data_IF_613770851067
#
_entry.id   IF_613770851067
#
_cell.length_a   1.000
_cell.length_b   1.000
_cell.length_c   1.000
_cell.angle_alpha   90.00
_cell.angle_beta   90.00
_cell.angle_gamma   90.00
#
_symmetry.space_group_name_H-M   'P 1'
#
loop_
_entity.id
_entity.type
_entity.pdbx_description
1 polymer ?
#
# COMPACT_ATOMS: atom_id res chain seq x y z
N UNK A 1 8.30 13.50 -9.63
CA UNK A 1 7.88 13.06 -9.10
C UNK A 1 6.46 12.55 -10.07
N UNK A 2 6.18 10.65 -10.55
CA UNK A 2 5.19 10.48 -11.38
C UNK A 2 4.83 9.48 -10.66
N UNK A 3 3.46 9.46 -10.86
CA UNK A 3 2.20 8.68 -9.85
C UNK A 3 2.42 7.39 -10.43
N UNK A 4 3.02 7.09 -11.50
CA UNK A 4 3.54 5.35 -11.40
C UNK A 4 4.44 4.93 -9.94
N UNK A 5 4.82 5.88 -9.51
CA UNK A 5 5.97 5.41 -8.45
C UNK A 5 4.81 4.86 -7.30
N UNK A 6 3.82 5.51 -6.98
CA UNK A 6 2.87 4.72 -5.82
C UNK A 6 1.96 3.71 -6.17
N UNK A 7 1.89 3.66 -7.74
CA UNK A 7 1.22 2.16 -8.24
C UNK A 7 1.96 0.93 -8.10
N UNK A 8 2.72 1.40 -8.37
CA UNK A 8 4.04 0.22 -8.26
C UNK A 8 4.45 -0.40 -7.02
N UNK A 9 4.36 0.74 -5.69
CA UNK A 9 4.48 0.44 -4.47
C UNK A 9 2.75 -0.48 -4.00
N UNK A 10 2.08 0.08 -4.48
CA UNK A 10 0.50 -1.00 -4.49
C UNK A 10 0.58 -1.83 -5.42
N UNK A 11 1.12 -2.08 -6.30
CA UNK A 11 1.43 -3.83 -7.06
C UNK A 11 1.89 -4.50 -6.29
N UNK A 12 3.15 -3.74 -5.55
CA UNK A 12 3.98 -4.69 -4.97
C UNK A 12 3.36 -5.36 -3.88
N UNK A 13 2.67 -4.40 -2.79
CA UNK A 13 1.43 -4.99 -1.95
C UNK A 13 0.82 -6.05 -2.29
N UNK A 14 -0.06 -6.05 -3.33
CA UNK A 14 -0.68 -7.07 -3.90
C UNK A 14 -0.29 -8.00 -4.23
N UNK A 15 1.49 -7.92 -4.63
CA UNK A 15 2.17 -9.20 -4.97
C UNK A 15 2.22 -10.14 -4.06
N UNK A 16 2.60 -10.08 -2.61
CA UNK A 16 2.30 -10.55 -1.33
C UNK A 16 1.60 -11.63 -1.58
N UNK A 17 2.27 -12.52 -0.55
CA UNK A 17 1.34 -13.92 0.11
C UNK A 17 1.29 -13.62 1.39
N UNK A 18 0.36 -13.76 2.10
CA UNK A 18 -1.34 -12.83 1.71
C UNK A 18 -0.52 -11.58 1.10
N UNK A 19 -1.63 -11.30 -0.06
CA UNK A 19 -1.94 -9.99 -0.30
C UNK A 19 -1.95 -9.08 0.43
N UNK A 20 -1.39 -7.43 0.51
CA UNK A 20 -1.31 -6.46 1.38
C UNK A 20 -2.27 -5.30 0.62
N UNK A 21 -3.98 -5.05 0.95
CA UNK A 21 -4.65 -4.34 1.01
C UNK A 21 -4.51 -2.98 1.76
N UNK A 22 -3.98 -1.68 1.15
CA UNK A 22 -3.36 -0.17 1.94
C UNK A 22 -4.74 -0.02 2.60
N UNK A 23 -5.71 -0.06 1.78
CA UNK A 23 -7.25 0.82 2.51
C UNK A 23 -7.66 1.88 2.89
N UNK A 24 -6.90 2.78 2.32
CA UNK A 24 -6.18 4.14 2.74
C UNK A 24 -5.72 4.96 1.77
N UNK A 25 -5.85 4.80 0.68
CA UNK A 25 -5.07 5.56 -0.39
C UNK A 25 -5.63 6.71 -1.09
N UNK A 26 -5.31 7.87 -0.08
CA UNK A 26 -5.18 9.41 -0.29
C UNK A 26 -4.01 10.32 -0.63
N UNK A 27 -3.69 11.61 -1.27
CA UNK A 27 -2.74 12.60 -1.39
C UNK A 27 -1.99 12.17 -0.01
N UNK A 28 -2.20 12.17 1.07
CA UNK A 28 -2.06 12.74 2.21
C UNK A 28 -0.95 11.63 3.17
N UNK A 29 -1.39 10.03 2.52
CA UNK A 29 -0.85 8.83 2.76
C UNK A 29 0.14 8.96 1.41
N UNK A 30 0.73 9.24 0.71
CA UNK A 30 1.33 9.46 -0.29
C UNK A 30 2.99 10.43 0.02
N UNK A 31 3.81 10.03 0.43
CA UNK A 31 4.88 10.91 0.68
C UNK A 31 5.66 11.10 -0.57
N UNK A 32 6.61 12.22 -0.60
CA UNK A 32 7.60 12.18 -1.25
C UNK A 32 9.12 12.55 -0.98
N UNK A 33 9.89 11.67 -1.08
CA UNK A 33 11.46 11.32 -0.76
C UNK A 33 12.29 12.37 -1.25
N UNK A 34 13.23 12.32 -0.61
CA UNK A 34 14.61 13.66 -1.53
C UNK A 34 14.99 13.22 -2.47
N UNK A 35 14.68 11.90 -3.36
CA UNK A 35 14.91 11.84 -4.75
C UNK A 35 13.73 12.28 -5.63
N UNK A 36 12.78 12.73 -4.95
CA UNK A 36 11.77 12.89 -5.79
C UNK A 36 10.54 11.71 -6.13
N UNK A 37 10.89 10.65 -5.63
CA UNK A 37 10.16 9.67 -5.62
C UNK A 37 8.64 9.56 -4.76
N UNK A 38 7.76 8.98 -5.55
CA UNK A 38 6.27 8.41 -4.32
C UNK A 38 6.55 7.98 -4.04
N UNK A 39 6.39 7.16 -2.54
CA UNK A 39 6.23 6.12 -1.92
C UNK A 39 4.72 5.92 -0.67
N UNK A 40 4.06 4.84 -0.79
CA UNK A 40 2.85 4.95 0.33
C UNK A 40 3.35 4.63 1.62
N UNK A 41 2.47 4.94 2.90
CA UNK A 41 2.54 5.84 3.68
C UNK A 41 0.98 5.17 4.99
N UNK A 42 1.13 5.29 6.20
CA UNK A 42 0.32 4.64 6.56
C UNK A 42 -0.62 3.77 6.70
N UNK A 43 -0.05 2.86 7.12
CA UNK A 43 -0.44 1.38 6.93
C UNK A 43 -1.65 1.06 8.22
N UNK A 44 -2.16 2.06 9.12
CA UNK A 44 -2.64 1.91 9.99
C UNK A 44 -4.32 1.14 9.86
N UNK A 45 -4.81 1.18 8.59
CA UNK A 45 -6.05 0.53 8.04
C UNK A 45 -5.76 -0.74 7.26
N UNK A 46 -4.26 -1.07 7.00
CA UNK A 46 -3.82 -2.04 6.02
C UNK A 46 -4.90 -3.30 6.57
N UNK A 47 -5.12 -4.44 5.63
CA UNK A 47 -5.87 -5.48 5.64
C UNK A 47 -4.37 -6.78 4.85
N UNK A 48 -4.16 -7.59 5.95
CA UNK A 48 -3.89 -9.37 4.51
C UNK A 48 -5.45 -9.71 4.25
N UNK A 49 -5.19 -10.03 2.89
CA UNK A 49 -6.42 -10.39 2.05
C UNK A 49 -5.81 -11.88 2.19
N UNK A 50 -6.58 -12.78 2.96
CA UNK A 50 -6.79 -14.19 2.85
C UNK A 50 -8.34 -14.68 2.21
N UNK A 51 -7.50 -15.06 0.95
CA UNK A 51 -8.78 -15.36 -0.16
C UNK A 51 -9.37 -16.51 0.76
N UNK A 52 -9.20 -17.50 1.97
CA UNK A 52 -10.19 -18.34 2.27
C UNK A 52 -10.87 -17.65 3.59
N UNK A 53 -10.41 -17.14 4.60
CA UNK A 53 -10.45 -15.96 5.74
C UNK A 53 -11.77 -14.86 5.66
N UNK A 54 -11.53 -13.99 4.40
CA UNK A 54 -11.27 -12.51 4.21
C UNK A 54 -10.34 -12.10 4.79
N UNK A 55 -10.51 -10.41 5.39
CA UNK A 55 -9.92 -9.39 5.76
C UNK A 55 -9.31 -9.54 7.04
N UNK A 56 -7.84 -9.64 7.38
CA UNK A 56 -7.17 -9.60 8.94
C UNK A 56 -6.32 -8.43 8.39
N UNK A 57 -6.33 -7.62 9.79
CA UNK A 57 -5.78 -6.51 10.01
C UNK A 57 -4.38 -6.89 10.26
N UNK A 58 -3.82 -6.18 9.45
CA UNK A 58 -1.93 -5.90 10.20
C UNK A 58 -2.06 -5.64 11.22
N UNK A 59 -1.29 -6.36 12.46
CA UNK A 59 -1.03 -5.61 13.59
C UNK A 59 0.69 -5.98 13.73
#
# INVERSE_FOLDING_TARGET
MQITDAARGLAYHHSLEPPVCHADIKPENILVTHQVTAVLADFGLALLVDHHSGLTKIR
#
